data_IF_648788476178
#
_entry.id   IF_648788476178
#
_cell.length_a   1.000
_cell.length_b   1.000
_cell.length_c   1.000
_cell.angle_alpha   90.00
_cell.angle_beta   90.00
_cell.angle_gamma   90.00
#
_symmetry.space_group_name_H-M   'P 1'
#
loop_
_entity.id
_entity.type
_entity.pdbx_description
1 polymer ?
#
# COMPACT_ATOMS: atom_id res chain seq x y z
N UNK A 1 -5.87 -5.36 -5.06
CA UNK A 1 -6.29 -4.17 -4.27
C UNK A 1 -4.88 -3.36 -4.65
N UNK A 2 -5.16 -2.61 -6.27
CA UNK A 2 -4.16 -1.88 -6.36
C UNK A 2 -4.74 -0.62 -7.09
N UNK A 3 -3.65 -0.12 -7.82
CA UNK A 3 -4.19 0.70 -8.68
C UNK A 3 -5.89 0.57 -9.99
N UNK A 4 -6.37 1.21 -10.33
CA UNK A 4 -7.76 1.18 -11.04
C UNK A 4 -7.50 1.34 -12.22
N UNK A 5 -7.16 0.38 -12.38
CA UNK A 5 -6.33 0.65 -14.35
C UNK A 5 -7.73 1.31 -15.36
N UNK A 6 -8.88 1.17 -15.08
CA UNK A 6 -9.29 1.82 -16.24
C UNK A 6 -9.87 3.31 -16.02
N UNK A 7 -9.25 4.17 -15.22
CA UNK A 7 -8.91 5.44 -14.80
C UNK A 7 -7.33 5.59 -15.45
N UNK A 8 -6.74 4.48 -15.44
CA UNK A 8 -5.13 4.42 -16.18
C UNK A 8 -4.27 5.54 -15.46
N UNK A 9 -3.43 7.05 -15.74
CA UNK A 9 -3.14 7.64 -15.36
C UNK A 9 -3.84 8.39 -14.10
N UNK A 10 -5.28 8.85 -14.42
CA UNK A 10 -5.67 9.55 -13.68
C UNK A 10 -5.70 8.96 -12.21
N UNK A 11 -5.77 7.50 -12.10
CA UNK A 11 -5.26 6.59 -11.05
C UNK A 11 -3.92 6.55 -10.63
N UNK A 12 -3.30 6.83 -11.15
CA UNK A 12 -1.42 6.57 -10.59
C UNK A 12 -1.67 8.29 -10.51
N UNK A 13 -2.31 8.98 -10.31
CA UNK A 13 -1.73 10.76 -10.01
C UNK A 13 -2.96 10.93 -8.77
N UNK A 14 -3.79 10.02 -8.30
CA UNK A 14 -3.89 9.59 -7.11
C UNK A 14 -3.53 9.32 -5.95
N UNK A 15 -2.41 8.75 -6.10
CA UNK A 15 -1.27 8.25 -5.28
C UNK A 15 -0.30 9.70 -4.54
N UNK A 16 0.24 10.34 -5.61
CA UNK A 16 0.35 11.60 -5.06
C UNK A 16 -0.26 12.91 -4.88
N UNK A 17 -1.70 12.85 -4.73
CA UNK A 17 -2.62 13.71 -4.39
C UNK A 17 -3.36 13.01 -3.10
N UNK A 18 -3.48 11.94 -2.52
CA UNK A 18 -3.34 11.87 -1.27
C UNK A 18 -1.62 11.90 -0.69
N UNK A 19 -0.94 11.48 -1.23
CA UNK A 19 0.35 12.12 -0.35
C UNK A 19 0.35 13.24 -0.06
N UNK A 20 0.15 14.21 -0.46
CA UNK A 20 -0.40 15.61 -0.75
C UNK A 20 -0.92 15.97 0.18
N UNK A 21 -2.20 15.60 0.42
CA UNK A 21 -3.19 15.74 1.40
C UNK A 21 -2.31 14.94 3.33
N UNK A 22 -2.08 14.13 3.16
CA UNK A 22 -1.52 13.66 4.24
C UNK A 22 -0.15 14.18 5.31
N UNK A 23 0.66 15.29 3.77
CA UNK A 23 1.50 15.77 4.60
C UNK A 23 1.32 17.55 4.79
N UNK A 24 -0.41 17.93 4.50
CA UNK A 24 -0.90 18.52 5.11
C UNK A 24 -1.69 18.50 6.62
N UNK A 25 -2.02 17.34 6.73
CA UNK A 25 -2.61 16.58 8.11
C UNK A 25 -1.17 16.58 8.80
N UNK A 26 -0.27 16.20 8.38
CA UNK A 26 1.03 15.98 9.21
C UNK A 26 1.58 17.04 10.04
N UNK A 27 1.63 18.46 8.82
CA UNK A 27 2.35 19.78 8.83
C UNK A 27 0.85 20.49 10.49
N UNK A 28 0.48 20.12 10.35
CA UNK A 28 -0.85 20.60 11.40
C UNK A 28 -0.97 19.90 12.82
N UNK A 29 0.23 18.83 12.55
CA UNK A 29 0.42 18.47 13.94
C UNK A 29 -0.87 17.13 14.51
N UNK A 30 -1.32 16.96 13.32
CA UNK A 30 -2.61 16.09 13.15
C UNK A 30 -2.11 14.47 13.40
N UNK A 31 -2.58 13.33 13.93
CA UNK A 31 -2.03 12.17 13.78
C UNK A 31 -2.95 11.96 12.71
N UNK A 32 -2.23 10.43 12.23
CA UNK A 32 -2.64 9.95 11.20
C UNK A 32 -2.36 8.69 11.11
N UNK A 33 -3.48 7.48 11.61
CA UNK A 33 -3.30 5.95 11.73
C UNK A 33 -3.59 5.46 10.53
N UNK A 34 -2.93 4.56 9.87
CA UNK A 34 -3.33 3.93 8.86
C UNK A 34 -3.78 2.59 9.53
N UNK A 35 -4.81 1.54 9.04
CA UNK A 35 -5.46 0.50 9.21
C UNK A 35 -5.22 -0.16 7.88
N UNK A 36 -4.29 -1.71 8.10
CA UNK A 36 -3.96 -2.05 7.00
C UNK A 36 -4.31 -3.22 7.66
N UNK A 37 -5.84 -3.42 6.15
CA UNK A 37 -6.34 -5.30 6.53
C UNK A 37 -5.79 -5.52 5.37
N UNK A 38 -7.08 -7.18 5.38
CA UNK A 38 -6.10 -7.89 4.42
C UNK A 38 -6.67 -7.20 2.88
N UNK A 39 -5.28 -7.40 2.32
CA UNK A 39 -5.01 -6.63 0.77
C UNK A 39 -4.69 -5.56 0.57
N UNK A 40 -3.84 -5.25 1.36
CA UNK A 40 -3.04 -4.11 1.01
C UNK A 40 -1.96 -3.93 0.16
N UNK A 41 -2.49 -3.62 -1.25
CA UNK A 41 -1.47 -4.07 -2.32
C UNK A 41 -1.22 -3.00 -2.95
N UNK A 42 -0.17 -3.04 -4.23
CA UNK A 42 -0.08 -2.11 -4.99
C UNK A 42 0.58 -0.59 -4.43
N UNK A 43 -0.68 0.60 -5.60
CA UNK A 43 -0.43 1.69 -5.49
C UNK A 43 -0.99 2.26 -3.95
N UNK A 44 -1.53 1.34 -3.40
CA UNK A 44 -2.63 2.05 -1.97
C UNK A 44 -1.33 1.64 -1.14
N UNK A 45 -0.74 0.77 -1.06
CA UNK A 45 0.42 0.22 -0.31
C UNK A 45 2.06 1.03 0.09
N UNK A 46 1.80 1.49 -1.51
CA UNK A 46 3.10 2.67 -1.80
C UNK A 46 2.68 4.16 -1.55
N UNK A 47 1.55 4.26 -0.84
CA UNK A 47 0.72 6.15 -0.80
C UNK A 47 0.76 6.14 0.41
N UNK A 48 -0.68 6.15 0.56
CA UNK A 48 -1.36 6.40 1.93
C UNK A 48 -1.34 5.58 3.05
N UNK A 49 -1.58 4.44 2.29
CA UNK A 49 -1.22 3.20 3.72
C UNK A 49 0.35 3.07 4.33
N UNK A 50 1.09 3.77 3.73
CA UNK A 50 2.40 3.74 4.41
C UNK A 50 2.92 4.46 4.92
N UNK A 51 2.35 5.57 5.03
CA UNK A 51 1.75 7.15 5.26
C UNK A 51 1.62 7.74 6.62
N UNK A 52 1.47 6.52 7.64
CA UNK A 52 0.50 6.35 9.05
C UNK A 52 1.84 6.97 10.09
N UNK A 53 1.56 7.79 10.60
CA UNK A 53 2.22 8.38 11.79
C UNK A 53 2.38 6.99 12.75
N UNK A 54 1.51 5.81 12.63
CA UNK A 54 1.34 4.52 13.14
C UNK A 54 0.90 3.67 12.36
N UNK A 55 1.16 2.50 11.71
CA UNK A 55 0.64 1.15 10.64
C UNK A 55 -0.02 0.70 11.36
N UNK A 56 -1.23 -0.33 11.58
CA UNK A 56 -1.54 -1.27 12.10
C UNK A 56 -2.13 -2.31 11.39
N UNK A 57 -1.52 -3.54 11.20
CA UNK A 57 -1.69 -4.55 10.24
C UNK A 57 -2.48 -5.23 11.12
N UNK A 58 -3.82 -5.84 10.45
CA UNK A 58 -4.90 -7.27 10.97
C UNK A 58 -3.63 -8.66 10.91
N UNK A 59 -4.09 -9.29 12.18
CA UNK A 59 -3.57 -10.53 12.25
C UNK A 59 -3.89 -11.29 10.73
N UNK A 60 -2.89 -11.55 9.97
CA UNK A 60 -2.44 -12.48 8.67
C UNK A 60 -2.94 -11.55 7.21
N UNK A 61 -3.04 -10.31 7.43
CA UNK A 61 -3.14 -9.59 6.52
C UNK A 61 -2.03 -9.31 5.46
N UNK A 62 -2.76 -9.52 4.07
CA UNK A 62 -1.34 -9.34 3.26
C UNK A 62 -1.34 -8.14 2.85
N UNK A 63 0.04 -7.41 2.70
CA UNK A 63 0.93 -6.10 2.59
C UNK A 63 1.89 -6.04 1.76
N UNK A 64 1.95 -5.10 0.91
CA UNK A 64 3.33 -4.86 -0.08
C UNK A 64 3.06 -4.73 -1.39
N UNK A 65 3.79 -3.97 -1.70
CA UNK A 65 3.69 -3.17 -3.84
C UNK A 65 3.28 -4.30 -4.31
N UNK A 66 4.18 -5.32 -4.45
CA UNK A 66 4.26 -6.48 -5.70
C UNK A 66 3.01 -7.42 -5.41
N UNK A 67 2.71 -7.84 -6.25
CA UNK A 67 1.56 -9.44 -5.62
C UNK A 67 2.40 -10.51 -5.32
N UNK A 68 2.54 -11.52 -4.39
CA UNK A 68 3.37 -12.51 -4.54
C UNK A 68 3.17 -13.38 -6.05
N UNK A 69 2.36 -13.41 -6.99
CA UNK A 69 2.45 -14.05 -8.27
C UNK A 69 3.64 -13.07 -8.74
N UNK A 70 3.27 -11.64 -8.92
CA UNK A 70 4.64 -11.39 -10.09
C UNK A 70 6.21 -11.17 -8.86
N UNK A 71 6.02 -11.58 -8.18
CA UNK A 71 7.44 -11.60 -7.49
C UNK A 71 8.17 -13.24 -7.57
N UNK A 72 6.99 -13.94 -7.81
CA UNK A 72 7.44 -15.40 -7.92
C UNK A 72 7.86 -15.19 -9.31
N UNK A 73 7.43 -15.17 -10.43
CA UNK A 73 7.14 -14.92 -12.14
C UNK A 73 9.05 -14.29 -12.20
N UNK A 74 9.32 -13.07 -11.66
CA UNK A 74 10.18 -12.50 -11.63
C UNK A 74 11.18 -13.03 -11.20
N UNK A 75 11.60 -13.69 -9.99
CA UNK A 75 12.25 -14.30 -9.10
C UNK A 75 13.02 -15.90 -9.84
N UNK A 76 11.65 -16.17 -10.19
CA UNK A 76 11.71 -17.62 -10.77
C UNK A 76 11.96 -18.52 -9.76
N UNK A 77 11.72 -18.22 -8.52
CA UNK A 77 12.27 -18.94 -7.11
C UNK A 77 10.83 -19.16 -6.46
N UNK A 78 10.79 -20.53 -5.73
CA UNK A 78 9.68 -20.68 -4.73
C UNK A 78 10.05 -19.38 -3.40
N UNK A 79 8.80 -18.47 -3.30
CA UNK A 79 8.37 -17.43 -2.43
C UNK A 79 8.51 -18.73 -0.91
N UNK A 80 9.03 -17.95 0.20
CA UNK A 80 8.52 -18.35 1.59
C UNK A 80 7.11 -18.37 1.99
N UNK A 81 6.98 -19.53 2.48
CA UNK A 81 5.72 -19.45 3.09
C UNK A 81 5.68 -18.32 4.49
N UNK A 82 4.35 -17.79 4.17
CA UNK A 82 4.27 -16.11 5.17
C UNK A 82 4.30 -15.02 4.41
N UNK A 83 5.47 -15.06 3.08
CA UNK A 83 5.25 -14.18 2.78
C UNK A 83 4.62 -12.99 2.32
N UNK A 84 4.70 -12.22 2.87
CA UNK A 84 3.63 -10.43 2.75
C UNK A 84 2.85 -10.94 3.56
N UNK A 85 2.35 -11.69 4.67
CA UNK A 85 1.43 -11.95 5.62
C UNK A 85 2.08 -11.41 7.30
#
# INVERSE_FOLDING_TARGET
GGCRMEESLISLIQMSKTRAAINRVSSKGLPYFSVLTDQTLGGVSASLAMLGDINIGEPKAIIGFAGRRVIAQTVREKIPVGFQR
#
